data_IF_684442257631
#
_entry.id   IF_684442257631
#
_cell.length_a   1.000
_cell.length_b   1.000
_cell.length_c   1.000
_cell.angle_alpha   90.00
_cell.angle_beta   90.00
_cell.angle_gamma   90.00
#
_symmetry.space_group_name_H-M   'P 1'
#
loop_
_entity.id
_entity.type
_entity.pdbx_description
1 polymer ?
#
# COMPACT_ATOMS: atom_id res chain seq x y z
N UNK A 1 -5.48 -23.07 -1.86
CA UNK A 1 -5.46 -23.31 -0.42
C UNK A 1 -5.59 -22.41 0.44
N UNK A 2 -6.81 -23.01 1.11
CA UNK A 2 -7.64 -21.42 1.91
C UNK A 2 -7.82 -21.28 2.96
N UNK A 3 -6.65 -21.36 3.96
CA UNK A 3 -6.48 -21.02 5.56
C UNK A 3 -6.30 -19.38 5.79
N UNK A 4 -6.36 -18.37 4.66
CA UNK A 4 -6.80 -17.80 4.53
C UNK A 4 -5.28 -16.38 4.92
N UNK A 5 -4.00 -16.82 4.69
CA UNK A 5 -3.02 -16.24 4.82
C UNK A 5 -2.87 -14.86 4.42
N UNK A 6 -3.27 -14.71 3.34
CA UNK A 6 -3.48 -13.37 2.57
C UNK A 6 -4.15 -12.23 4.17
N UNK A 7 -5.36 -12.73 3.88
CA UNK A 7 -6.13 -12.17 5.37
C UNK A 7 -5.06 -11.66 6.79
N UNK A 8 -4.77 -13.21 7.07
CA UNK A 8 -3.98 -12.81 8.62
C UNK A 8 -2.69 -11.80 7.85
N UNK A 9 -2.13 -11.78 7.54
CA UNK A 9 -1.34 -10.58 7.01
C UNK A 9 -1.85 -9.35 6.73
N UNK A 10 -2.79 -9.35 6.11
CA UNK A 10 -3.02 -7.74 6.22
C UNK A 10 -4.20 -7.38 7.70
N UNK A 11 -4.87 -8.37 8.16
CA UNK A 11 -5.28 -7.67 10.03
C UNK A 11 -3.72 -7.57 10.20
N UNK A 12 -2.70 -8.38 10.47
CA UNK A 12 -1.26 -8.33 11.20
C UNK A 12 -0.93 -6.40 11.27
N UNK A 13 -0.48 -6.18 9.33
CA UNK A 13 -0.33 -5.32 9.27
C UNK A 13 -1.46 -3.65 10.14
N UNK A 14 -2.81 -3.99 9.96
CA UNK A 14 -3.80 -3.24 10.56
C UNK A 14 -3.51 -3.01 11.52
N UNK A 15 -3.54 -4.03 12.41
CA UNK A 15 -3.30 -4.00 13.91
C UNK A 15 -2.02 -2.67 14.16
N UNK A 16 -1.07 -3.54 13.73
CA UNK A 16 0.34 -3.26 13.86
C UNK A 16 0.06 -1.58 13.04
N UNK A 17 -0.25 -0.98 12.20
CA UNK A 17 -0.61 0.50 11.89
C UNK A 17 -1.62 0.86 12.78
N UNK A 18 -2.76 0.75 13.32
CA UNK A 18 -3.85 1.04 13.85
C UNK A 18 -3.68 1.29 15.51
N UNK A 19 -3.19 -0.08 16.01
CA UNK A 19 -2.91 -0.09 17.64
C UNK A 19 -1.24 -0.17 18.07
N UNK A 20 -0.40 -0.22 17.15
CA UNK A 20 0.82 -0.29 17.71
C UNK A 20 1.79 0.84 17.77
N UNK A 21 1.08 2.08 17.49
CA UNK A 21 1.72 3.34 17.15
C UNK A 21 2.57 3.08 16.05
N UNK A 22 2.26 2.15 14.87
CA UNK A 22 3.12 1.97 13.50
C UNK A 22 2.82 3.05 12.47
N UNK A 23 2.76 4.39 12.44
CA UNK A 23 2.90 5.35 11.89
C UNK A 23 3.69 5.32 10.72
N UNK A 24 3.50 4.13 10.07
CA UNK A 24 4.97 4.04 9.14
C UNK A 24 4.32 3.25 7.48
N UNK A 25 5.55 3.09 6.40
CA UNK A 25 5.37 2.39 5.48
C UNK A 25 5.17 0.83 5.48
N UNK A 26 4.20 0.01 5.08
CA UNK A 26 4.27 -1.67 4.97
C UNK A 26 4.80 -1.93 3.36
N UNK A 27 5.67 -2.25 3.68
CA UNK A 27 5.53 -3.34 1.83
C UNK A 27 5.75 -4.52 1.86
N UNK A 28 5.13 -4.73 1.14
CA UNK A 28 4.14 -6.51 0.92
C UNK A 28 4.66 -6.34 -0.46
N UNK A 29 5.36 -7.85 -0.88
CA UNK A 29 5.91 -8.05 -1.59
C UNK A 29 5.41 -9.76 -2.36
N UNK A 30 4.96 -9.58 -3.61
CA UNK A 30 3.24 -10.55 -3.72
C UNK A 30 4.15 -11.28 -5.71
N UNK A 31 3.89 -11.95 -5.86
CA UNK A 31 4.17 -11.85 -7.65
C UNK A 31 3.23 -11.38 -8.45
N UNK A 32 3.41 -11.11 -9.54
CA UNK A 32 2.38 -9.77 -10.26
C UNK A 32 1.10 -10.41 -10.31
N UNK A 33 0.98 -11.68 -10.73
CA UNK A 33 -0.47 -12.62 -10.76
C UNK A 33 -1.27 -12.33 -9.47
N UNK A 34 -1.21 -11.86 -8.54
CA UNK A 34 -1.74 -11.95 -7.20
C UNK A 34 -1.86 -10.46 -6.24
N UNK A 35 -1.24 -9.59 -7.20
CA UNK A 35 -0.90 -7.96 -6.85
C UNK A 35 -2.32 -7.05 -6.63
N UNK A 36 -3.90 -7.75 -7.69
CA UNK A 36 -4.63 -7.15 -7.53
C UNK A 36 -5.95 -7.89 -6.49
N UNK A 37 -5.42 -9.28 -5.89
CA UNK A 37 -6.22 -9.40 -5.19
C UNK A 37 -5.59 -9.05 -3.70
N UNK A 38 -4.38 -8.96 -3.70
CA UNK A 38 -3.61 -8.49 -2.14
C UNK A 38 -4.20 -6.70 -1.92
N UNK A 39 -4.33 -6.31 -3.24
CA UNK A 39 -5.40 -4.45 -3.31
C UNK A 39 -6.55 -4.74 -2.91
N UNK A 40 -7.28 -5.65 -3.07
CA UNK A 40 -8.56 -5.67 -3.07
C UNK A 40 -8.58 -6.19 -1.14
N UNK A 41 -8.36 -6.96 -0.96
CA UNK A 41 -8.29 -7.62 0.53
C UNK A 41 -7.57 -6.40 0.96
N UNK A 42 -6.45 -5.35 1.26
CA UNK A 42 -6.02 -4.48 1.83
C UNK A 42 -7.47 -3.21 2.09
N UNK A 43 -7.96 -3.35 0.63
CA UNK A 43 -8.92 -1.75 0.67
C UNK A 43 -10.64 -2.34 1.17
N UNK A 44 -10.69 -3.91 1.61
CA UNK A 44 -11.65 -4.41 1.87
C UNK A 44 -11.63 -4.64 3.47
N UNK A 45 -10.16 -4.99 4.11
CA UNK A 45 -10.48 -5.37 5.65
C UNK A 45 -9.85 -4.12 6.49
N UNK A 46 -9.05 -2.83 5.92
CA UNK A 46 -8.04 -1.84 6.45
C UNK A 46 -8.78 -0.36 5.36
N UNK A 47 -8.05 0.44 6.26
CA UNK A 47 -8.75 1.93 6.19
C UNK A 47 -7.00 2.28 5.87
N UNK A 48 -5.83 1.70 5.39
CA UNK A 48 -5.16 1.91 5.25
C UNK A 48 -4.96 2.57 3.64
N UNK A 49 -4.03 3.38 3.27
CA UNK A 49 -3.52 4.27 1.78
C UNK A 49 -2.74 2.39 1.39
N UNK A 50 -3.29 1.92 -0.01
CA UNK A 50 -3.32 0.89 -0.65
C UNK A 50 -2.35 1.37 -2.00
N UNK A 51 -1.23 1.51 -2.16
CA UNK A 51 -0.25 1.54 -3.25
C UNK A 51 0.03 0.45 -3.82
N UNK A 52 -0.68 0.24 -5.07
CA UNK A 52 0.45 -1.10 -5.88
C UNK A 52 1.47 -0.63 -6.86
N UNK A 53 2.71 -0.67 -6.56
CA UNK A 53 3.70 -0.46 -7.51
C UNK A 53 3.92 -1.57 -8.20
N UNK A 54 3.30 -1.30 -9.57
CA UNK A 54 3.44 -1.88 -10.83
C UNK A 54 3.13 -0.64 -12.11
N UNK A 55 3.49 -1.20 -13.23
CA UNK A 55 2.65 -1.02 -14.47
C UNK A 55 4.18 -0.34 -15.36
N UNK A 56 4.27 0.45 -16.38
CA UNK A 56 5.06 0.83 -17.26
C UNK A 56 6.44 1.44 -16.32
N UNK A 57 7.46 2.21 -17.10
CA UNK A 57 8.50 3.27 -16.64
C UNK A 57 7.73 4.40 -16.09
N UNK A 58 6.92 5.01 -16.47
CA UNK A 58 6.13 5.83 -16.40
C UNK A 58 5.22 6.30 -14.93
N UNK A 59 4.30 5.19 -15.36
CA UNK A 59 3.14 4.78 -14.38
C UNK A 59 4.36 4.85 -12.68
N UNK A 60 5.26 3.76 -13.10
CA UNK A 60 6.15 3.97 -11.37
C UNK A 60 6.67 5.41 -11.59
N UNK A 61 6.71 6.29 -12.33
CA UNK A 61 7.84 7.35 -12.27
C UNK A 61 6.47 8.07 -11.42
N UNK A 62 5.19 8.36 -12.04
CA UNK A 62 3.86 8.88 -11.52
C UNK A 62 3.80 8.52 -10.11
N UNK A 63 4.09 7.05 -9.63
CA UNK A 63 3.65 6.87 -8.88
C UNK A 63 4.49 7.11 -7.51
N UNK A 64 6.12 7.19 -7.72
CA UNK A 64 6.89 8.38 -7.23
C UNK A 64 6.87 9.29 -6.80
N UNK A 65 6.37 10.07 -7.57
CA UNK A 65 6.00 11.53 -7.53
C UNK A 65 4.86 12.19 -6.76
N UNK A 66 3.88 11.44 -6.97
CA UNK A 66 2.45 11.36 -6.42
C UNK A 66 2.49 10.83 -4.91
N UNK A 67 2.93 9.80 -4.54
CA UNK A 67 2.11 8.64 -3.51
C UNK A 67 3.51 8.52 -2.62
N UNK A 68 5.23 8.75 -2.90
CA UNK A 68 5.63 8.17 -2.06
C UNK A 68 6.39 9.82 -1.53
N UNK A 69 5.76 11.19 -1.88
CA UNK A 69 5.87 12.54 -0.68
C UNK A 69 5.41 12.48 0.17
N UNK A 70 5.94 12.52 1.18
CA UNK A 70 5.30 13.14 2.59
C UNK A 70 4.64 14.99 2.51
N UNK A 71 3.57 15.03 2.93
CA UNK A 71 3.26 16.49 2.77
C UNK A 71 4.13 17.39 2.34
N UNK A 72 4.70 17.38 3.48
CA UNK A 72 5.98 18.33 3.53
C UNK A 72 7.17 18.70 2.66
N UNK A 73 7.31 17.37 2.10
CA UNK A 73 8.17 17.24 0.51
C UNK A 73 7.53 17.60 -0.66
N UNK A 74 6.62 17.58 -0.75
CA UNK A 74 5.01 18.00 -2.10
C UNK A 74 5.94 19.49 -2.24
N UNK A 75 6.36 19.55 -3.75
CA UNK A 75 6.14 21.47 -3.89
C UNK A 75 4.90 21.99 -4.04
N UNK A 76 5.31 22.70 -3.02
CA UNK A 76 4.12 24.07 -2.79
C UNK A 76 4.23 25.02 -3.91
N UNK A 77 3.56 24.41 -5.32
CA UNK A 77 3.15 24.96 -5.91
C UNK A 77 2.24 24.97 -7.00
N UNK A 78 1.59 24.36 -6.67
CA UNK A 78 0.05 24.58 -8.60
C UNK A 78 -1.23 25.35 -7.81
N UNK A 79 -0.98 26.58 -8.55
CA UNK A 79 -2.45 27.65 -9.08
C UNK A 79 -2.73 27.02 -10.08
#
# INVERSE_FOLDING_TARGET
MGLGKTLQTVGTVNIMATRLNGNGVFLVIAPLSTLSHWEREFKRWTDLNTIVYHGSGDDRRLIRELEFAYEDDRPKNTV
#
